data_IF_955404362057
#
_entry.id   IF_955404362057
#
_cell.length_a   1.000
_cell.length_b   1.000
_cell.length_c   1.000
_cell.angle_alpha   90.00
_cell.angle_beta   90.00
_cell.angle_gamma   90.00
#
_symmetry.space_group_name_H-M   'P 1'
#
loop_
_entity.id
_entity.type
_entity.pdbx_description
1 polymer ?
#
# COMPACT_ATOMS: atom_id res chain seq x y z
N UNK A 1 -11.00 -14.33 -12.08
CA UNK A 1 -11.13 -13.89 -13.56
C UNK A 1 -11.01 -12.25 -13.23
N UNK A 2 -10.79 -11.66 -14.53
CA UNK A 2 -11.36 -10.17 -14.45
C UNK A 2 -12.34 -9.92 -13.75
N UNK A 3 -13.18 -10.66 -13.80
CA UNK A 3 -15.00 -10.08 -13.38
C UNK A 3 -15.03 -10.34 -11.85
N UNK A 4 -14.44 -11.20 -11.32
CA UNK A 4 -14.26 -11.31 -10.22
C UNK A 4 -14.14 -9.62 -9.27
N UNK A 5 -15.09 -9.42 -8.40
CA UNK A 5 -14.72 -8.78 -6.58
C UNK A 5 -13.22 -9.11 -6.01
N UNK A 6 -12.83 -8.42 -6.19
CA UNK A 6 -11.14 -8.27 -5.19
C UNK A 6 -11.68 -7.69 -3.98
N UNK A 7 -11.44 -8.75 -2.84
CA UNK A 7 -11.82 -8.07 -1.88
C UNK A 7 -10.61 -8.36 -0.35
N UNK A 8 -9.96 -7.41 -0.35
CA UNK A 8 -8.63 -7.50 0.65
C UNK A 8 -8.88 -7.31 1.65
N UNK A 9 -7.94 -7.61 2.70
CA UNK A 9 -7.82 -7.45 4.01
C UNK A 9 -6.59 -8.05 4.68
N UNK A 10 -5.84 -7.38 5.91
CA UNK A 10 -4.72 -7.52 6.10
C UNK A 10 -4.73 -7.54 8.35
N UNK A 11 -3.30 -8.41 8.31
CA UNK A 11 -3.35 -7.52 9.83
C UNK A 11 -2.37 -6.25 9.75
N UNK A 12 -2.09 -5.68 10.45
CA UNK A 12 -1.43 -4.26 10.91
C UNK A 12 -2.13 -3.31 10.33
N UNK A 13 -3.31 -3.17 10.54
CA UNK A 13 -4.07 -2.23 9.61
C UNK A 13 -3.90 -1.86 8.48
N UNK A 14 -4.17 -3.18 8.10
CA UNK A 14 -4.21 -3.44 6.19
C UNK A 14 -2.80 -3.41 5.89
N UNK A 15 -1.60 -2.75 5.88
CA UNK A 15 -0.85 -2.70 5.52
C UNK A 15 -0.06 -3.17 4.23
N UNK A 16 -0.02 -4.30 4.25
CA UNK A 16 0.07 -5.35 2.84
C UNK A 16 -1.13 -5.40 1.97
N UNK A 17 -2.17 -4.83 2.36
CA UNK A 17 -3.32 -5.22 1.74
C UNK A 17 -4.21 -3.95 0.99
N UNK A 18 -3.77 -2.47 1.56
CA UNK A 18 -3.51 -1.81 0.75
C UNK A 18 -2.38 -1.51 -0.26
N UNK A 19 -1.01 -1.85 0.27
CA UNK A 19 -0.23 -2.36 -1.12
C UNK A 19 -0.61 -3.08 -2.82
N UNK A 20 -1.41 -3.96 -1.93
CA UNK A 20 -2.08 -5.27 -2.81
C UNK A 20 -2.93 -4.07 -3.65
N UNK A 21 -3.79 -3.65 -2.78
CA UNK A 21 -5.27 -2.63 -3.44
C UNK A 21 -4.10 -1.79 -4.49
N UNK A 22 -3.67 -1.21 -4.14
CA UNK A 22 -2.86 -0.24 -5.31
C UNK A 22 -2.04 -0.95 -6.50
N UNK A 23 -1.84 -1.99 -6.00
CA UNK A 23 -1.07 -2.81 -7.44
C UNK A 23 -2.41 -3.30 -8.23
N UNK A 24 -3.76 -3.65 -7.92
CA UNK A 24 -4.65 -4.58 -8.76
C UNK A 24 -5.30 -2.60 -9.16
N UNK A 25 -5.14 -1.97 -8.78
CA UNK A 25 -5.10 -0.31 -9.53
C UNK A 25 -4.88 0.32 -10.86
N UNK A 26 -3.36 -0.07 -10.17
CA UNK A 26 -2.19 0.15 -11.35
C UNK A 26 -2.26 -1.10 -11.93
N UNK A 27 -2.59 -2.45 -12.47
CA UNK A 27 -3.14 -3.07 -13.24
C UNK A 27 -4.28 -3.08 -13.44
N UNK A 28 -5.38 -2.15 -13.38
CA UNK A 28 -6.57 -2.01 -14.08
C UNK A 28 -7.32 -3.02 -13.65
N UNK A 29 -6.96 -3.54 -12.54
CA UNK A 29 -8.11 -4.47 -12.29
C UNK A 29 -9.79 -3.66 -11.92
N UNK A 30 -10.58 -4.04 -12.60
CA UNK A 30 -11.68 -3.23 -12.43
C UNK A 30 -12.37 -2.71 -11.11
N UNK A 31 -12.84 -4.08 -10.05
CA UNK A 31 -13.54 -4.00 -8.35
C UNK A 31 -12.62 -4.86 -7.80
N UNK A 32 -11.69 -3.99 -6.64
CA UNK A 32 -10.93 -4.29 -5.95
C UNK A 32 -11.65 -3.31 -4.87
N UNK A 33 -11.53 -3.63 -3.28
CA UNK A 33 -12.22 -3.36 -2.26
C UNK A 33 -11.10 -3.93 -1.10
N UNK A 34 -11.17 -2.47 -0.09
CA UNK A 34 -10.44 -2.93 1.13
C UNK A 34 -11.44 -3.13 2.37
N UNK A 35 -11.07 -4.05 2.82
CA UNK A 35 -11.72 -4.14 4.37
C UNK A 35 -11.55 -2.91 5.59
N UNK A 36 -12.37 -2.22 5.40
CA UNK A 36 -12.10 -1.21 6.60
C UNK A 36 -12.33 -1.76 8.23
N UNK A 37 -11.17 -1.58 8.60
CA UNK A 37 -10.82 -2.21 10.16
C UNK A 37 -10.20 -3.69 10.22
N UNK A 38 -9.73 -4.07 8.59
CA UNK A 38 -8.90 -4.98 8.66
C UNK A 38 -9.08 -6.72 9.32
N UNK A 39 -8.17 -7.37 9.62
CA UNK A 39 -8.43 -8.91 9.98
C UNK A 39 -8.86 -8.61 11.65
N UNK A 40 -8.21 -7.66 12.37
CA UNK A 40 -8.87 -7.31 13.58
C UNK A 40 -9.73 -6.95 14.20
N UNK A 41 -10.55 -6.12 13.05
CA UNK A 41 -12.08 -5.96 12.98
C UNK A 41 -12.96 -6.61 12.93
N UNK A 42 -12.70 -7.66 11.96
CA UNK A 42 -13.33 -9.37 11.43
C UNK A 42 -13.10 -10.09 12.77
N UNK A 43 -12.36 -9.91 13.44
CA UNK A 43 -11.82 -10.82 14.76
C UNK A 43 -13.40 -10.40 16.23
N UNK A 44 -12.58 -9.17 16.42
CA UNK A 44 -13.84 -8.40 17.09
C UNK A 44 -15.16 -8.68 16.81
N UNK A 45 -15.72 -8.59 15.90
CA UNK A 45 -17.00 -8.77 15.26
C UNK A 45 -17.61 -10.53 15.10
N UNK A 46 -16.24 -11.29 15.63
CA UNK A 46 -16.79 -12.42 15.22
C UNK A 46 -17.21 -13.73 14.50
N UNK A 47 -16.69 -12.65 13.21
CA UNK A 47 -16.79 -13.38 12.15
C UNK A 47 -16.09 -14.93 11.70
N UNK A 48 -16.88 -15.34 10.96
CA UNK A 48 -16.27 -16.90 10.70
C UNK A 48 -14.85 -17.14 10.26
N UNK A 49 -14.40 -17.67 10.59
CA UNK A 49 -12.83 -17.71 10.36
C UNK A 49 -12.57 -19.57 9.71
N UNK A 50 -11.44 -19.95 9.01
CA UNK A 50 -11.04 -21.26 9.20
C UNK A 50 -9.81 -21.67 8.56
N UNK A 51 -9.19 -22.33 9.14
CA UNK A 51 -7.75 -22.78 8.77
C UNK A 51 -7.98 -23.80 7.69
N UNK A 52 -8.82 -23.94 7.03
CA UNK A 52 -9.10 -24.84 5.72
C UNK A 52 -8.62 -24.14 4.57
N UNK A 53 -7.73 -24.61 3.78
CA UNK A 53 -7.13 -24.06 2.56
C UNK A 53 -8.17 -24.72 1.54
N UNK A 54 -8.62 -23.29 1.00
CA UNK A 54 -9.35 -23.16 -0.29
C UNK A 54 -8.89 -24.07 -1.49
N UNK A 55 -9.57 -24.45 -2.17
CA UNK A 55 -9.35 -24.68 -4.16
C UNK A 55 -10.03 -24.49 -4.72
N UNK A 56 -9.41 -23.47 -5.55
CA UNK A 56 -9.97 -22.47 -6.58
C UNK A 56 -9.47 -22.92 -7.85
N UNK A 57 -10.29 -23.31 -8.86
CA UNK A 57 -10.35 -23.66 -10.27
C UNK A 57 -9.44 -22.37 -11.15
N UNK A 58 -8.16 -23.17 -11.53
CA UNK A 58 -7.39 -22.33 -12.82
C UNK A 58 -7.85 -21.19 -13.68
N UNK A 59 -7.86 -19.98 -13.73
CA UNK A 59 -8.41 -18.88 -14.64
C UNK A 59 -6.81 -18.13 -15.41
N UNK A 60 -7.29 -17.93 -16.21
CA UNK A 60 -6.21 -17.11 -16.95
C UNK A 60 -6.64 -15.59 -16.41
N UNK A 61 -5.43 -14.60 -16.47
CA UNK A 61 -5.53 -13.31 -15.95
C UNK A 61 -4.46 -12.45 -17.08
N UNK A 62 -5.38 -11.85 -18.10
CA UNK A 62 -4.02 -11.34 -18.82
C UNK A 62 -4.37 -9.52 -18.16
N UNK A 63 -3.62 -9.33 -17.87
CA UNK A 63 -3.90 -7.68 -17.36
C UNK A 63 -4.00 -7.02 -18.52
N UNK A 64 -4.80 -6.07 -18.90
CA UNK A 64 -5.66 -5.37 -19.98
C UNK A 64 -4.63 -3.91 -20.31
N UNK A 65 -4.63 -3.47 -19.02
CA UNK A 65 -3.99 -1.93 -18.86
C UNK A 65 -3.07 -2.13 -17.67
N UNK A 66 -2.20 -0.77 -17.91
CA UNK A 66 -1.31 -0.44 -17.00
C UNK A 66 -1.91 1.14 -16.79
N UNK A 67 -2.54 1.47 -15.53
CA UNK A 67 -2.65 2.99 -15.31
C UNK A 67 -1.12 3.61 -14.73
N UNK A 68 -0.36 4.05 -15.27
CA UNK A 68 0.73 4.97 -15.05
C UNK A 68 0.91 6.11 -13.78
N UNK A 69 0.07 6.61 -13.87
CA UNK A 69 -0.64 7.92 -13.10
C UNK A 69 -0.59 7.38 -11.49
N UNK A 70 -0.62 6.14 -11.25
CA UNK A 70 -1.00 5.71 -9.77
C UNK A 70 0.69 5.55 -9.48
N UNK A 71 1.49 5.84 -10.33
CA UNK A 71 3.04 5.70 -9.92
C UNK A 71 3.64 6.76 -10.15
N UNK A 72 4.04 7.28 -8.89
CA UNK A 72 5.31 8.58 -9.28
C UNK A 72 6.88 7.62 -8.82
N UNK A 73 7.45 8.12 -9.73
CA UNK A 73 9.18 7.12 -10.25
C UNK A 73 9.54 8.33 -9.54
N UNK A 74 11.32 8.16 -9.19
CA UNK A 74 12.18 9.32 -9.26
C UNK A 74 11.99 10.43 -10.27
N UNK A 75 11.85 10.10 -11.11
CA UNK A 75 12.08 11.08 -12.42
C UNK A 75 10.88 12.00 -12.23
N UNK A 76 10.03 11.20 -12.33
CA UNK A 76 8.59 12.28 -12.03
C UNK A 76 8.76 13.43 -10.15
N UNK A 77 8.93 12.78 -9.10
CA UNK A 77 9.45 13.25 -8.07
C UNK A 77 10.82 14.56 -8.95
N UNK A 78 11.52 14.05 -8.74
CA UNK A 78 13.04 14.91 -9.40
C UNK A 78 12.42 16.52 -9.83
N UNK A 79 11.54 16.05 -11.29
CA UNK A 79 10.90 17.17 -12.20
C UNK A 79 9.98 18.44 -11.30
N UNK A 80 9.61 17.82 -10.43
CA UNK A 80 7.98 18.68 -9.58
C UNK A 80 8.68 19.05 -8.38
N UNK A 81 9.50 18.71 -7.54
CA UNK A 81 9.85 19.36 -6.39
C UNK A 81 10.11 20.49 -5.79
N UNK A 82 10.13 21.17 -7.02
CA UNK A 82 10.60 22.93 -6.74
C UNK A 82 8.83 23.63 -7.22
N UNK A 83 7.98 22.66 -7.79
CA UNK A 83 6.54 23.06 -8.61
C UNK A 83 5.48 23.46 -7.14
N UNK A 84 5.08 24.32 -7.30
CA UNK A 84 4.24 25.20 -6.18
C UNK A 84 2.62 24.55 -5.59
N UNK A 85 2.33 23.38 -6.89
CA UNK A 85 1.19 23.01 -6.91
C UNK A 85 1.22 21.05 -6.91
N UNK A 86 2.59 20.90 -5.97
CA UNK A 86 3.25 20.08 -5.98
C UNK A 86 3.44 19.31 -3.93
N UNK A 87 2.46 18.27 -4.22
CA UNK A 87 2.95 17.67 -2.84
C UNK A 87 3.64 16.46 -2.65
N UNK A 88 4.29 16.30 -1.43
CA UNK A 88 4.77 14.68 -1.00
C UNK A 88 4.08 14.91 0.27
N UNK A 89 3.59 13.28 0.50
CA UNK A 89 3.30 12.84 1.88
C UNK A 89 4.17 11.68 2.04
N UNK A 90 4.79 11.49 3.08
CA UNK A 90 5.45 10.69 3.79
C UNK A 90 4.72 10.02 5.20
N UNK A 91 4.50 8.54 4.56
CA UNK A 91 3.68 7.90 5.95
C UNK A 91 4.45 7.01 7.03
N UNK A 92 5.47 7.22 7.14
CA UNK A 92 6.70 6.74 7.91
C UNK A 92 6.21 7.52 8.85
N UNK A 93 6.88 7.04 10.33
CA UNK A 93 6.76 7.42 11.67
C UNK A 93 7.67 8.74 11.91
N UNK A 94 7.20 9.40 12.53
CA UNK A 94 8.03 10.88 13.07
C UNK A 94 9.77 10.61 12.88
N UNK A 95 9.87 9.90 13.58
CA UNK A 95 11.57 9.14 14.01
C UNK A 95 12.22 9.28 12.56
N UNK A 96 11.59 7.98 11.51
CA UNK A 96 11.93 7.92 10.19
C UNK A 96 12.29 8.96 9.48
N UNK A 97 11.14 10.34 9.62
CA UNK A 97 11.12 11.41 8.62
C UNK A 97 12.14 12.40 9.54
N UNK A 98 12.45 12.38 10.61
CA UNK A 98 13.47 13.50 11.21
C UNK A 98 14.67 12.19 10.56
N UNK A 99 15.15 11.45 10.81
CA UNK A 99 15.81 10.49 10.46
C UNK A 99 16.76 10.24 11.54
N UNK A 100 16.01 10.50 12.59
CA UNK A 100 16.68 9.83 14.04
C UNK A 100 16.82 8.52 13.91
N UNK A 101 15.99 7.46 13.65
CA UNK A 101 15.96 6.31 12.91
C UNK A 101 15.75 6.27 11.41
N UNK A 102 16.40 4.70 10.91
CA UNK A 102 16.40 4.48 9.99
C UNK A 102 15.16 3.19 9.41
N UNK A 103 14.96 2.91 10.74
CA UNK A 103 13.89 1.52 10.36
C UNK A 103 13.43 1.58 11.90
N UNK A 104 12.38 1.07 11.86
CA UNK A 104 11.52 0.82 13.22
C UNK A 104 12.22 -0.47 13.97
N UNK A 105 12.81 -0.62 15.63
CA UNK A 105 13.05 -1.78 16.16
C UNK A 105 12.78 -2.83 15.49
N UNK A 106 13.37 -4.09 15.03
CA UNK A 106 13.18 -5.56 14.71
C UNK A 106 12.39 -5.69 13.14
N UNK A 107 12.44 -4.35 12.13
CA UNK A 107 12.56 -4.42 11.39
C UNK A 107 13.68 -4.79 10.08
N UNK A 108 13.38 -5.51 9.41
CA UNK A 108 14.68 -5.79 8.47
C UNK A 108 14.39 -4.92 6.98
N UNK A 109 13.51 -4.04 6.98
CA UNK A 109 13.39 -3.37 5.84
C UNK A 109 14.13 -1.83 6.20
N UNK A 110 14.84 -1.55 5.88
CA UNK A 110 15.53 -0.20 6.27
C UNK A 110 15.62 0.95 5.12
N UNK A 111 16.31 2.50 5.71
CA UNK A 111 16.43 3.14 5.11
C UNK A 111 17.87 3.58 4.68
N UNK A 112 18.23 3.44 3.68
CA UNK A 112 19.71 3.52 3.49
C UNK A 112 19.92 5.02 3.81
N UNK A 113 19.71 5.95 4.16
CA UNK A 113 20.06 6.86 5.26
C UNK A 113 18.57 7.73 5.87
N UNK A 114 19.14 8.19 6.92
CA UNK A 114 17.65 9.16 7.86
C UNK A 114 17.11 10.28 6.96
N UNK A 115 16.03 10.75 7.53
CA UNK A 115 15.21 12.25 6.94
C UNK A 115 14.05 11.65 5.79
N UNK A 116 14.17 13.20 4.94
CA UNK A 116 13.21 12.58 4.36
C UNK A 116 12.96 13.83 2.72
N UNK A 117 12.30 13.41 1.40
CA UNK A 117 12.44 14.46 0.58
C UNK A 117 11.94 15.40 0.83
N UNK A 118 12.88 16.65 0.54
CA UNK A 118 12.82 17.77 0.93
C UNK A 118 11.25 18.65 0.55
N UNK A 119 10.46 19.31 1.18
CA UNK A 119 9.18 19.55 1.32
C UNK A 119 8.27 18.78 1.27
N UNK A 120 8.55 17.30 2.08
CA UNK A 120 7.53 16.57 1.97
C UNK A 120 6.45 16.65 3.62
N UNK A 121 5.82 16.44 3.45
CA UNK A 121 4.63 16.23 5.17
C UNK A 121 4.81 15.08 5.58
N UNK A 122 4.29 15.53 7.14
CA UNK A 122 4.54 14.00 7.62
C UNK A 122 3.65 13.61 8.10
N UNK A 123 2.64 12.59 7.65
CA UNK A 123 1.10 12.11 7.76
C UNK A 123 1.33 10.41 8.21
N UNK A 124 2.06 10.04 9.74
CA UNK A 124 1.81 8.37 9.63
C UNK A 124 0.83 8.22 9.45
N UNK A 125 0.69 6.44 9.23
CA UNK A 125 -0.81 5.68 8.70
C UNK A 125 -1.15 5.07 10.19
#
# INVERSE_FOLDING_TARGET
>A
TPEMTIVLYGDNNNWFAAHAFWLFKYYGHPDVRLIDGGRKKLLAEERLMTRVVPTYPRTEYTVRQINADFRADREYIRARLRQPNFALVDVRSPAEFTGEIISPPGMAEVAQRGGHIPGAKNVPW
#
